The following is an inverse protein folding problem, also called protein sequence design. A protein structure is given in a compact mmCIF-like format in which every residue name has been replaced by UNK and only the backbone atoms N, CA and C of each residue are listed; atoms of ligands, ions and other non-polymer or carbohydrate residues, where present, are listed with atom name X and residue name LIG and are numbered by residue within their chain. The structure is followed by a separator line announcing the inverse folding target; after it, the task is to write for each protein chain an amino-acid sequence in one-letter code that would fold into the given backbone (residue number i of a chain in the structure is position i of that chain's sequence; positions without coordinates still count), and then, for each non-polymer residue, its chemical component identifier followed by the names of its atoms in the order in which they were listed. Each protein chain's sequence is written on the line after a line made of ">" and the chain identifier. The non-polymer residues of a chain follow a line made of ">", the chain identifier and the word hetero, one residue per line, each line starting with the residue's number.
data_IF_517257590795
#
_entry.id   IF_517257590795
#
_cell.length_a   1.000
_cell.length_b   1.000
_cell.length_c   1.000
_cell.angle_alpha   90.00
_cell.angle_beta   90.00
_cell.angle_gamma   90.00
#
_symmetry.space_group_name_H-M   'P 1'
#
loop_
_entity.id
_entity.type
_entity.pdbx_description
1 polymer ?
#
# COMPACT_ATOMS: atom_id res chain seq x y z
N UNK A 1 -0.31 -19.23 26.30
CA UNK A 1 0.71 -19.12 25.69
C UNK A 1 1.74 -19.31 26.68
N UNK A 2 3.23 -19.92 25.82
CA UNK A 2 4.28 -19.28 26.23
C UNK A 2 5.11 -18.16 25.62
N UNK A 3 5.27 -17.70 26.99
CA UNK A 3 6.49 -16.64 26.74
C UNK A 3 7.67 -16.72 26.00
N UNK A 4 8.59 -15.88 25.40
CA UNK A 4 9.43 -16.43 24.37
C UNK A 4 10.89 -16.54 25.41
N UNK A 5 11.08 -16.03 26.63
CA UNK A 5 11.93 -16.76 27.54
C UNK A 5 11.74 -18.40 28.18
N UNK A 6 10.39 -18.72 28.00
CA UNK A 6 10.15 -19.72 28.14
C UNK A 6 10.68 -20.89 27.27
N UNK A 7 10.61 -19.93 25.82
CA UNK A 7 10.44 -20.81 24.62
C UNK A 7 12.00 -21.16 24.24
N UNK A 8 12.71 -19.90 24.71
CA UNK A 8 14.53 -20.06 24.29
C UNK A 8 14.59 -21.10 25.74
N UNK A 9 14.35 -20.97 26.71
CA UNK A 9 14.87 -21.80 27.57
C UNK A 9 14.68 -23.53 27.58
N UNK A 10 13.37 -24.01 27.08
CA UNK A 10 13.32 -25.17 26.65
C UNK A 10 14.01 -25.69 25.08
N UNK A 11 14.19 -25.06 24.47
CA UNK A 11 14.90 -25.10 23.41
C UNK A 11 16.38 -24.66 23.32
N UNK A 12 16.91 -24.32 24.54
CA UNK A 12 18.50 -24.08 24.94
C UNK A 12 18.86 -25.52 25.74
N UNK A 13 17.35 -26.16 26.15
CA UNK A 13 17.76 -27.28 27.07
C UNK A 13 17.69 -28.82 26.36
N UNK A 14 16.92 -28.74 24.75
CA UNK A 14 16.69 -29.50 23.67
C UNK A 14 16.45 -28.83 22.51
N UNK A 15 16.83 -29.71 21.09
CA UNK A 15 16.74 -29.64 20.13
C UNK A 15 15.44 -29.08 19.45
N UNK A 16 14.84 -30.18 19.89
CA UNK A 16 13.15 -30.24 19.41
C UNK A 16 12.38 -30.15 21.09
N UNK A 17 11.52 -29.61 21.18
CA UNK A 17 10.38 -30.01 21.96
C UNK A 17 8.76 -29.88 21.81
N UNK A 18 7.68 -30.85 22.30
CA UNK A 18 6.74 -30.84 21.87
C UNK A 18 5.78 -29.38 22.47
N UNK A 19 4.90 -29.15 21.31
CA UNK A 19 4.20 -27.61 22.47
C UNK A 19 3.30 -28.32 23.58
N UNK A 20 3.10 -27.67 24.38
CA UNK A 20 2.08 -27.85 25.77
C UNK A 20 0.47 -27.72 25.26
N UNK A 21 0.40 -27.46 23.87
CA UNK A 21 -1.31 -26.89 23.55
C UNK A 21 -1.18 -28.14 22.89
N UNK A 22 -0.69 -28.47 21.71
CA UNK A 22 -1.32 -29.16 20.38
C UNK A 22 -0.36 -30.35 20.24
N UNK A 23 0.83 -30.29 21.10
CA UNK A 23 2.15 -31.48 20.96
C UNK A 23 2.73 -31.41 19.76
N UNK A 24 2.40 -30.35 18.69
CA UNK A 24 3.46 -30.43 17.79
C UNK A 24 4.46 -29.74 17.94
N UNK A 25 5.99 -30.79 17.20
CA UNK A 25 7.20 -30.64 17.68
C UNK A 25 7.51 -29.25 17.09
N UNK A 26 8.33 -28.56 18.11
CA UNK A 26 8.85 -26.74 17.80
C UNK A 26 10.25 -26.86 17.71
N UNK A 27 10.38 -26.41 16.50
CA UNK A 27 12.56 -26.15 16.17
C UNK A 27 12.17 -24.47 16.17
N UNK A 28 13.60 -24.39 16.56
CA UNK A 28 13.85 -23.24 16.41
C UNK A 28 13.60 -22.29 15.04
N UNK A 29 13.74 -23.37 14.35
CA UNK A 29 13.43 -22.72 12.65
C UNK A 29 12.08 -22.78 11.93
N UNK A 30 11.33 -23.24 13.22
CA UNK A 30 9.65 -23.24 12.63
C UNK A 30 8.91 -21.92 13.50
N UNK A 31 9.84 -21.45 14.33
CA UNK A 31 9.71 -20.12 15.43
C UNK A 31 9.41 -19.30 14.48
N UNK A 32 8.20 -18.24 14.67
CA UNK A 32 8.12 -17.27 14.01
C UNK A 32 8.07 -16.26 14.87
N UNK A 33 8.01 -14.86 14.55
CA UNK A 33 7.82 -13.66 15.70
C UNK A 33 6.52 -13.12 15.48
N UNK A 34 5.91 -13.36 14.21
CA UNK A 34 4.61 -13.40 13.75
C UNK A 34 3.62 -13.71 14.98
N UNK A 35 2.67 -12.67 14.97
CA UNK A 35 1.30 -12.92 15.52
C UNK A 35 0.37 -14.10 15.14
N UNK A 36 -0.64 -14.96 15.65
CA UNK A 36 -1.46 -15.54 15.02
C UNK A 36 -2.52 -14.76 14.22
N UNK A 37 -2.66 -13.27 14.78
CA UNK A 37 -3.84 -11.84 14.13
C UNK A 37 -2.40 -11.54 12.53
N UNK A 38 -1.26 -11.33 12.74
CA UNK A 38 -0.57 -11.66 11.57
C UNK A 38 -0.91 -12.60 10.55
N UNK A 39 -1.17 -13.93 10.84
CA UNK A 39 -0.93 -14.82 10.01
C UNK A 39 -2.47 -15.25 9.39
N UNK A 40 -3.59 -14.94 10.33
CA UNK A 40 -4.69 -14.76 9.98
C UNK A 40 -5.55 -13.88 8.91
N UNK A 41 -4.78 -12.57 9.26
CA UNK A 41 -4.87 -11.42 8.34
C UNK A 41 -3.72 -11.78 6.75
N UNK A 42 -3.06 -11.99 6.86
CA UNK A 42 -2.27 -12.85 5.55
C UNK A 42 -3.57 -13.84 4.88
N UNK A 43 -3.82 -15.39 5.48
CA UNK A 43 -5.34 -15.86 4.47
C UNK A 43 -5.95 -15.42 4.29
N UNK A 44 -6.66 -14.35 5.00
CA UNK A 44 -7.83 -13.58 4.84
C UNK A 44 -7.41 -13.25 3.28
N UNK A 45 -6.48 -12.03 3.57
CA UNK A 45 -6.13 -11.25 2.47
C UNK A 45 -5.60 -11.51 1.10
N UNK A 46 -4.94 -13.03 1.33
CA UNK A 46 -4.32 -14.13 -0.11
C UNK A 46 -5.81 -14.37 -0.39
N UNK A 47 -6.42 -14.84 0.42
CA UNK A 47 -8.34 -15.20 -0.33
C UNK A 47 -9.13 -14.47 -0.73
N UNK A 48 -9.23 -12.90 -0.19
CA UNK A 48 -10.37 -12.00 -0.77
C UNK A 48 -9.71 -11.35 -1.92
N UNK A 49 -8.11 -11.73 -2.21
CA UNK A 49 -7.70 -10.69 -3.23
C UNK A 49 -7.87 -11.80 -4.49
N UNK A 50 -7.84 -13.57 -4.15
CA UNK A 50 -8.20 -13.89 -4.99
C UNK A 50 -9.26 -14.13 -5.85
N UNK A 51 -10.41 -14.71 -4.67
CA UNK A 51 -12.00 -14.16 -4.90
C UNK A 51 -12.58 -13.08 -5.44
N UNK A 52 -12.00 -11.91 -5.14
CA UNK A 52 -12.17 -10.64 -5.62
C UNK A 52 -11.80 -10.23 -7.38
N UNK A 53 -10.71 -11.12 -7.46
CA UNK A 53 -10.38 -11.53 -9.01
C UNK A 53 -11.18 -11.96 -9.93
N UNK A 54 -11.83 -13.33 -9.32
CA UNK A 54 -13.01 -13.41 -10.26
C UNK A 54 -14.25 -13.06 -10.33
N UNK A 55 -14.35 -12.74 -8.71
CA UNK A 55 -15.57 -11.55 -8.42
C UNK A 55 -15.41 -10.25 -8.67
N UNK A 56 -15.46 -9.73 -10.43
CA UNK A 56 -15.18 -8.72 -10.24
C UNK A 56 -16.24 -7.48 -10.95
N UNK A 57 -17.20 -7.84 -10.45
CA UNK A 57 -18.55 -7.41 -10.99
C UNK A 57 -18.72 -6.22 -10.13
N UNK A 58 -19.36 -4.97 -10.50
CA UNK A 58 -19.08 -3.48 -9.80
C UNK A 58 -20.53 -3.11 -9.76
N UNK A 59 -20.99 -2.33 -9.05
CA UNK A 59 -22.55 -1.72 -8.29
C UNK A 59 -23.45 -1.46 -10.03
N UNK A 60 -22.79 -0.75 -10.73
CA UNK A 60 -23.45 -0.91 -12.47
C UNK A 60 -24.40 -2.29 -13.59
N UNK A 61 -22.86 -3.03 -12.61
CA UNK A 61 -23.63 -4.19 -13.29
C UNK A 61 -25.05 -4.99 -12.87
N UNK A 62 -25.44 -4.06 -11.91
CA UNK A 62 -26.81 -4.79 -11.32
C UNK A 62 -27.85 -3.98 -11.47
N UNK A 63 -29.14 -4.26 -11.30
CA UNK A 63 -30.51 -3.45 -11.49
C UNK A 63 -30.61 -2.32 -10.02
N UNK A 64 -30.06 -3.36 -8.96
CA UNK A 64 -30.32 -2.71 -7.95
C UNK A 64 -29.85 -2.49 -6.85
N UNK A 65 -29.28 -1.91 -6.11
CA UNK A 65 -28.40 -2.14 -5.37
C UNK A 65 -28.69 -2.80 -4.02
N UNK A 66 -29.61 -3.59 -3.80
CA UNK A 66 -29.84 -5.17 -3.37
C UNK A 66 -29.15 -6.09 -3.55
N UNK A 67 -29.41 -6.26 -5.46
CA UNK A 67 -28.78 -7.00 -5.72
C UNK A 67 -27.18 -7.23 -5.71
N UNK A 68 -26.52 -6.39 -5.38
CA UNK A 68 -25.80 -5.95 -5.89
C UNK A 68 -24.93 -6.15 -4.13
N UNK A 69 -25.47 -5.87 -2.74
CA UNK A 69 -25.07 -5.97 -1.88
C UNK A 69 -25.18 -7.06 -1.34
N UNK A 70 -26.36 -7.90 -2.23
CA UNK A 70 -26.69 -9.81 -1.73
C UNK A 70 -25.07 -10.26 -2.79
N UNK A 71 -24.92 -9.80 -3.77
CA UNK A 71 -23.31 -10.22 -4.55
C UNK A 71 -22.25 -10.18 -3.73
N UNK A 72 -22.35 -9.14 -3.08
CA UNK A 72 -21.35 -8.67 -1.80
C UNK A 72 -20.95 -9.66 -0.55
N UNK A 73 -22.49 -10.13 -0.53
CA UNK A 73 -22.47 -10.54 0.50
C UNK A 73 -22.15 -11.87 0.34
N UNK A 74 -22.65 -13.00 -0.86
CA UNK A 74 -22.25 -13.91 -1.37
C UNK A 74 -20.58 -14.13 -1.63
N UNK A 75 -19.65 -12.65 -1.99
CA UNK A 75 -18.17 -12.71 -1.99
C UNK A 75 -17.49 -13.29 -0.43
N UNK A 76 -18.34 -12.45 0.71
CA UNK A 76 -17.51 -12.63 1.75
C UNK A 76 -18.13 -13.62 2.59
N UNK A 77 -19.39 -14.19 2.13
CA UNK A 77 -19.63 -16.02 2.47
C UNK A 77 -18.28 -16.77 2.09
N UNK A 78 -18.43 -16.86 0.88
CA UNK A 78 -16.92 -17.42 -0.04
C UNK A 78 -15.69 -17.38 0.81
N UNK A 79 -15.28 -16.44 0.97
CA UNK A 79 -13.91 -16.19 1.74
C UNK A 79 -14.09 -16.40 3.42
N UNK A 80 -15.20 -16.02 4.10
CA UNK A 80 -15.03 -16.57 5.17
C UNK A 80 -15.05 -18.15 5.40
N UNK A 81 -15.97 -19.05 4.63
CA UNK A 81 -15.76 -20.52 4.89
C UNK A 81 -14.20 -21.00 4.48
N UNK A 82 -13.86 -20.22 3.23
CA UNK A 82 -12.49 -20.91 3.26
C UNK A 82 -11.30 -20.34 4.08
N UNK A 83 -11.53 -18.96 4.88
CA UNK A 83 -10.52 -18.55 5.34
C UNK A 83 -10.60 -19.20 6.87
N UNK A 84 -11.74 -19.54 7.26
CA UNK A 84 -12.28 -20.52 8.75
C UNK A 84 -12.12 -21.88 8.40
N UNK A 85 -11.60 -22.23 7.04
CA UNK A 85 -11.86 -24.04 6.84
C UNK A 85 -13.07 -24.57 7.19
N UNK A 86 -14.15 -24.00 7.15
CA UNK A 86 -15.74 -24.35 7.84
C UNK A 86 -15.69 -25.92 6.63
N UNK A 87 -16.88 -26.40 7.24
CA UNK A 87 -16.93 -27.82 6.40
C UNK A 87 -17.88 -27.36 4.90
N UNK A 88 -18.02 -26.09 4.51
CA UNK A 88 -18.25 -26.38 3.20
C UNK A 88 -16.92 -25.85 2.53
N UNK A 89 -16.16 -25.35 2.80
CA UNK A 89 -14.55 -24.72 2.34
C UNK A 89 -14.31 -25.65 1.11
N UNK A 90 -14.57 -27.09 1.09
CA UNK A 90 -14.11 -27.22 -0.13
C UNK A 90 -15.11 -27.00 -1.84
N UNK A 91 -16.59 -27.14 -1.15
CA UNK A 91 -17.40 -26.83 -1.71
C UNK A 91 -17.57 -25.17 -2.73
N UNK A 92 -17.07 -24.14 -1.83
CA UNK A 92 -17.03 -23.09 -2.13
C UNK A 92 -15.48 -22.73 -2.49
N UNK A 93 -14.57 -23.54 -3.43
CA UNK A 93 -13.57 -23.18 -3.94
C UNK A 93 -14.04 -23.84 -4.89
N UNK A 94 -15.08 -25.04 -5.42
CA UNK A 94 -15.02 -25.55 -6.53
C UNK A 94 -16.16 -24.70 -7.48
N UNK A 95 -16.83 -23.93 -6.55
CA UNK A 95 -18.15 -22.43 -6.90
C UNK A 95 -17.12 -21.71 -7.57
N UNK A 96 -16.17 -21.40 -6.48
CA UNK A 96 -15.57 -20.11 -7.45
C UNK A 96 -14.28 -20.38 -8.51
N UNK A 97 -13.95 -21.41 -8.53
CA UNK A 97 -13.43 -22.45 -10.19
C UNK A 97 -14.68 -22.45 -10.61
N UNK A 98 -16.20 -22.97 -10.88
CA UNK A 98 -16.89 -22.90 -11.27
C UNK A 98 -17.12 -21.45 -12.14
N UNK A 99 -17.30 -20.68 -11.21
CA UNK A 99 -17.89 -18.95 -11.76
C UNK A 99 -16.37 -18.58 -12.72
N UNK A 100 -15.43 -19.29 -12.22
CA UNK A 100 -14.14 -18.28 -13.16
C UNK A 100 -14.35 -19.07 -14.41
N UNK A 101 -14.51 -20.40 -14.72
CA UNK A 101 -14.84 -20.99 -16.14
C UNK A 101 -15.90 -20.77 -16.83
N UNK A 102 -17.21 -20.04 -16.36
CA UNK A 102 -17.88 -19.76 -16.81
C UNK A 102 -17.98 -18.48 -17.31
N UNK A 103 -17.35 -17.17 -16.58
CA UNK A 103 -17.14 -16.11 -16.57
C UNK A 103 -15.65 -15.89 -17.32
N UNK A 104 -15.08 -16.61 -17.55
CA UNK A 104 -13.42 -16.20 -17.78
C UNK A 104 -13.17 -14.78 -18.72
N UNK A 105 -13.90 -14.77 -19.91
CA UNK A 105 -14.00 -13.80 -20.85
C UNK A 105 -14.37 -12.41 -19.77
N UNK A 106 -15.60 -12.04 -19.33
CA UNK A 106 -16.19 -11.07 -18.62
C UNK A 106 -15.14 -10.33 -17.83
N UNK A 107 -14.32 -11.65 -17.28
CA UNK A 107 -13.60 -11.76 -16.05
C UNK A 107 -12.26 -10.74 -17.03
N UNK A 108 -11.52 -11.28 -17.67
CA UNK A 108 -10.45 -10.75 -18.50
C UNK A 108 -10.74 -9.24 -18.71
N UNK A 109 -11.91 -8.86 -19.75
CA UNK A 109 -12.30 -7.80 -20.01
C UNK A 109 -11.74 -6.82 -18.89
N UNK A 110 -12.50 -7.38 -17.79
CA UNK A 110 -12.35 -5.94 -16.53
C UNK A 110 -11.36 -5.92 -15.96
N UNK A 111 -10.33 -6.96 -16.41
CA UNK A 111 -9.22 -6.53 -15.43
C UNK A 111 -8.10 -5.59 -16.41
N UNK A 112 -8.54 -6.19 -17.96
CA UNK A 112 -7.85 -5.01 -18.85
C UNK A 112 -8.12 -3.93 -18.34
N UNK A 113 -9.59 -3.27 -18.27
CA UNK A 113 -9.99 -2.06 -18.11
C UNK A 113 -9.68 -1.64 -16.75
N UNK A 114 -9.57 -2.33 -16.03
CA UNK A 114 -9.19 -2.02 -14.65
C UNK A 114 -7.73 -1.20 -14.50
N UNK A 115 -7.14 -2.41 -15.25
CA UNK A 115 -5.27 -2.23 -15.51
C UNK A 115 -5.22 -0.67 -16.06
N UNK A 116 -5.99 -0.60 -17.53
CA UNK A 116 -5.81 0.65 -18.03
C UNK A 116 -6.28 2.02 -17.43
N UNK A 117 -7.30 2.02 -16.34
CA UNK A 117 -7.79 2.75 -15.71
C UNK A 117 -6.57 3.05 -14.22
N UNK A 118 -6.29 2.16 -14.13
CA UNK A 118 -4.75 2.21 -12.99
C UNK A 118 -3.97 2.99 -13.59
N UNK A 119 -3.65 2.53 -14.90
CA UNK A 119 -2.28 2.84 -15.74
C UNK A 119 -2.62 4.59 -15.98
N UNK A 120 -3.88 5.07 -16.14
CA UNK A 120 -3.76 6.18 -16.30
C UNK A 120 -4.04 7.08 -15.81
N UNK A 121 -4.48 6.91 -14.16
CA UNK A 121 -4.50 7.42 -12.95
C UNK A 121 -2.91 7.52 -12.56
N UNK A 122 -2.02 6.48 -12.93
CA UNK A 122 -0.82 6.86 -12.73
C UNK A 122 -0.13 7.50 -13.11
N UNK A 123 -0.24 7.91 -14.19
CA UNK A 123 0.31 8.88 -15.54
C UNK A 123 0.05 10.47 -14.83
N UNK A 124 -1.44 9.99 -14.55
CA UNK A 124 -1.87 11.49 -14.34
C UNK A 124 -0.97 11.73 -12.97
N UNK A 125 -0.88 11.30 -11.50
CA UNK A 125 -0.06 11.22 -10.61
C UNK A 125 1.24 11.94 -10.86
N UNK A 126 1.67 11.12 -11.55
CA UNK A 126 3.14 11.18 -11.83
C UNK A 126 3.42 12.55 -12.71
N UNK A 127 2.55 13.12 -13.82
CA UNK A 127 2.30 14.52 -14.18
C UNK A 127 2.49 15.66 -13.17
N UNK A 128 1.56 15.30 -12.56
CA UNK A 128 1.85 16.17 -10.94
C UNK A 128 2.61 16.09 -10.56
N UNK A 129 3.50 15.17 -9.87
CA UNK A 129 4.86 15.66 -9.32
C UNK A 129 5.64 15.75 -10.27
N UNK A 130 5.93 15.57 -11.51
CA UNK A 130 7.16 16.20 -11.99
C UNK A 130 6.85 17.83 -12.29
N UNK A 131 5.32 18.17 -11.87
CA UNK A 131 4.89 19.58 -12.11
C UNK A 131 5.22 20.26 -11.18
N UNK A 132 4.98 19.61 -10.11
CA UNK A 132 5.12 20.02 -8.64
C UNK A 132 6.91 20.42 -8.36
N UNK A 133 7.51 19.39 -8.78
CA UNK A 133 8.74 19.45 -8.51
C UNK A 133 9.21 20.53 -9.48
N UNK A 134 8.96 20.68 -10.84
CA UNK A 134 9.34 22.39 -11.36
C UNK A 134 9.15 23.07 -10.79
N UNK A 135 8.09 23.69 -10.20
CA UNK A 135 7.40 24.60 -9.67
C UNK A 135 8.56 24.44 -8.58
N UNK A 136 8.90 23.51 -8.06
CA UNK A 136 9.42 24.18 -6.75
C UNK A 136 10.64 24.50 -6.55
N UNK A 137 11.33 23.90 -8.00
CA UNK A 137 12.90 24.43 -8.53
C UNK A 137 12.85 25.26 -8.63
N UNK A 138 11.90 25.80 -10.16
CA UNK A 138 11.77 27.61 -10.62
C UNK A 138 11.62 28.54 -8.72
N UNK A 139 10.81 27.98 -7.97
CA UNK A 139 11.06 28.98 -6.43
C UNK A 139 12.21 28.86 -5.96
N UNK A 140 12.75 28.01 -5.76
CA UNK A 140 14.04 27.96 -5.20
C UNK A 140 14.77 28.84 -6.27
N UNK A 141 14.86 28.75 -7.34
CA UNK A 141 15.80 29.49 -8.12
C UNK A 141 15.86 31.15 -7.99
N UNK A 142 14.17 31.55 -8.06
CA UNK A 142 13.61 32.69 -8.66
C UNK A 142 14.34 33.56 -7.20
N UNK A 143 13.69 32.93 -5.30
CA UNK A 143 14.14 33.18 -4.23
C UNK A 143 16.03 33.57 -4.04
N UNK A 144 16.88 32.52 -4.79
CA UNK A 144 18.07 32.90 -4.94
C UNK A 144 18.59 34.01 -5.45
N UNK A 145 17.94 33.97 -7.17
CA UNK A 145 18.27 35.10 -8.04
C UNK A 145 17.95 36.91 -7.16
N UNK A 146 16.63 36.60 -6.44
CA UNK A 146 16.25 37.82 -5.96
C UNK A 146 17.42 38.38 -4.57
N UNK A 147 17.12 37.23 -4.09
CA UNK A 147 18.31 37.46 -2.80
C UNK A 147 20.13 37.63 -3.11
N UNK A 148 20.49 37.32 -4.22
CA UNK A 148 21.31 38.11 -4.83
C UNK A 148 21.24 39.34 -5.78
N UNK A 149 20.18 39.60 -6.05
CA UNK A 149 20.29 41.02 -6.83
C UNK A 149 20.05 42.04 -5.57
N UNK A 150 19.26 41.61 -4.37
CA UNK A 150 19.33 42.42 -3.05
C UNK A 150 20.66 42.50 -2.56
N UNK A 151 21.71 41.97 -3.03
CA UNK A 151 22.60 41.76 -2.24
C UNK A 151 24.06 43.27 -2.89
N UNK A 152 23.41 42.79 -4.43
CA UNK A 152 24.37 43.70 -5.37
C UNK A 152 24.00 45.14 -4.99
N UNK A 153 22.63 45.27 -5.03
CA UNK A 153 22.23 46.81 -5.01
C UNK A 153 22.47 47.04 -3.64
N UNK A 154 22.80 46.90 -2.60
CA UNK A 154 23.20 46.74 -1.13
C UNK A 154 24.59 47.24 -0.96
N UNK A 155 25.48 46.68 -1.73
CA UNK A 155 26.52 46.69 -2.36
C UNK A 155 27.06 48.09 -2.62
N UNK A 156 26.02 48.40 -4.03
CA UNK A 156 26.37 49.32 -4.94
C UNK A 156 25.68 50.84 -4.12
N UNK A 157 24.44 50.67 -3.36
CA UNK A 157 23.86 51.73 -2.21
C UNK A 157 25.30 51.80 -1.21
N UNK A 158 26.16 50.94 -0.97
CA UNK A 158 26.85 51.63 0.16
C UNK A 158 28.34 52.29 -0.78
N UNK A 159 28.59 51.89 -1.49
CA UNK A 159 29.47 52.34 -2.45
C UNK A 159 29.19 53.88 -2.87
N UNK A 160 28.27 54.51 -3.33
CA UNK A 160 27.87 55.21 -3.54
C UNK A 160 28.06 56.41 -2.34
N UNK A 161 27.39 56.03 -1.36
CA UNK A 161 27.24 56.47 -0.01
C UNK A 161 28.64 56.58 0.65
N UNK A 162 29.49 55.96 0.44
CA UNK A 162 30.70 56.13 0.73
C UNK A 162 31.82 57.38 -0.01
N UNK A 163 31.48 57.31 -1.75
CA UNK A 163 32.42 58.07 -2.45
C UNK A 163 31.57 59.76 -2.16
N UNK A 164 30.24 59.66 -2.20
CA UNK A 164 29.70 60.73 -1.50
C UNK A 164 30.28 61.45 -0.56
N UNK A 165 30.29 61.02 0.19
CA UNK A 165 31.28 61.22 2.01
C UNK A 165 33.19 61.78 1.07
N UNK A 166 33.55 61.05 0.53
CA UNK A 166 34.82 61.40 -0.21
C UNK A 166 34.70 62.74 -0.75
N UNK A 167 33.55 63.21 -1.52
CA UNK A 167 33.84 64.09 -2.14
C UNK A 167 33.38 65.27 -1.14
N UNK A 168 32.42 65.26 -0.11
CA UNK A 168 32.54 66.21 1.14
C UNK A 168 33.74 66.70 1.64
N UNK A 169 34.83 65.60 2.13
CA UNK A 169 35.88 65.72 2.68
C UNK A 169 37.01 66.71 1.83
N UNK A 170 37.22 66.75 0.54
CA UNK A 170 37.81 67.30 -0.66
C UNK A 170 37.76 68.95 -0.55
N UNK A 171 36.43 69.36 -0.09
CA UNK A 171 36.08 71.11 -0.28
C UNK A 171 36.16 71.19 1.25
#
# INVERSE_FOLDING_TARGET
>A
FSCMSCVERELSRRKVFPCPICETPVKRVTLTTRTLDDVQCEKDTSWRKRVMKVYNKVESDFPSLLEYNNYLEEVECIVFSIVNEESDAEEQKAKLKKYEEENKSQIVIRQSQRADEERSIADRIAAEQRDAERKRRECILGERAIALSKKKYKEESTQVMLGERDQISKE
#
